data_IF_725458569195
#
_entry.id   IF_725458569195
#
_cell.length_a   1.000
_cell.length_b   1.000
_cell.length_c   1.000
_cell.angle_alpha   90.00
_cell.angle_beta   90.00
_cell.angle_gamma   90.00
#
_symmetry.space_group_name_H-M   'P 1'
#
loop_
_entity.id
_entity.type
_entity.pdbx_description
1 polymer ?
#
# COMPACT_ATOMS: atom_id res chain seq x y z
N UNK A 1 -61.95 8.38 -31.92
CA UNK A 1 -61.38 7.80 -30.58
C UNK A 1 -60.44 8.99 -29.88
N UNK A 2 -61.16 9.13 -28.60
CA UNK A 2 -60.45 10.15 -27.49
C UNK A 2 -59.72 9.79 -27.20
N UNK A 3 -58.58 10.05 -26.65
CA UNK A 3 -57.10 9.32 -25.91
C UNK A 3 -56.92 9.79 -24.64
N UNK A 4 -57.44 9.70 -23.68
CA UNK A 4 -57.26 9.58 -22.32
C UNK A 4 -55.63 9.94 -21.69
N UNK A 5 -55.43 11.37 -21.27
CA UNK A 5 -54.23 10.93 -20.38
C UNK A 5 -54.33 10.54 -18.42
N UNK A 6 -53.84 9.70 -18.69
CA UNK A 6 -53.46 9.19 -16.99
C UNK A 6 -52.17 10.07 -16.64
N UNK A 7 -52.76 10.99 -15.94
CA UNK A 7 -51.34 11.52 -14.58
C UNK A 7 -51.33 10.52 -13.39
N UNK A 8 -50.20 9.48 -14.00
CA UNK A 8 -49.38 9.28 -12.63
C UNK A 8 -48.56 10.31 -11.45
N UNK A 9 -49.68 10.30 -10.62
CA UNK A 9 -48.67 11.19 -9.49
C UNK A 9 -47.85 9.94 -8.71
N UNK A 10 -47.03 10.12 -9.02
CA UNK A 10 -45.39 9.28 -8.32
C UNK A 10 -45.01 9.75 -7.05
N UNK A 11 -45.81 9.13 -5.74
CA UNK A 11 -45.65 9.43 -4.42
C UNK A 11 -44.05 9.16 -4.44
N UNK A 12 -42.80 9.74 -4.59
CA UNK A 12 -41.69 10.05 -4.61
C UNK A 12 -41.69 9.67 -2.86
N UNK A 13 -41.16 8.60 -2.44
CA UNK A 13 -40.77 8.62 -0.78
C UNK A 13 -39.49 8.58 -0.96
N UNK A 14 -39.16 10.03 -0.45
CA UNK A 14 -37.71 9.89 0.03
C UNK A 14 -37.01 9.45 1.39
N UNK A 15 -36.39 8.31 1.00
CA UNK A 15 -35.88 8.11 2.38
C UNK A 15 -34.70 8.66 2.51
N UNK A 16 -35.12 9.57 3.68
CA UNK A 16 -33.83 10.84 3.98
C UNK A 16 -32.83 9.33 5.06
N UNK A 17 -31.92 8.61 4.46
CA UNK A 17 -31.04 7.83 5.18
C UNK A 17 -30.39 8.74 5.95
N UNK A 18 -30.66 8.65 7.39
CA UNK A 18 -29.91 9.24 8.70
C UNK A 18 -28.84 8.77 8.93
N UNK A 19 -27.63 9.57 8.53
CA UNK A 19 -26.37 9.29 8.63
C UNK A 19 -26.38 9.42 9.98
N UNK A 20 -25.97 8.24 10.50
CA UNK A 20 -25.76 8.23 12.09
C UNK A 20 -24.11 8.69 12.49
N UNK A 21 -24.10 9.99 12.89
CA UNK A 21 -22.44 10.24 13.04
C UNK A 21 -22.31 9.12 14.49
N UNK A 22 -20.92 8.58 14.07
CA UNK A 22 -20.31 7.55 15.68
C UNK A 22 -20.88 8.43 16.41
N UNK A 23 -21.34 7.54 17.75
CA UNK A 23 -21.04 8.50 19.10
C UNK A 23 -20.27 8.92 19.88
N UNK A 24 -19.64 10.04 20.59
CA UNK A 24 -18.74 10.30 20.90
C UNK A 24 -18.87 9.30 22.23
N UNK A 25 -17.72 9.11 21.95
CA UNK A 25 -17.41 7.86 22.94
C UNK A 25 -15.79 9.17 23.93
N UNK A 26 -16.38 9.27 25.26
CA UNK A 26 -15.28 10.02 26.22
C UNK A 26 -13.48 8.97 25.85
N UNK A 27 -12.81 10.48 25.42
CA UNK A 27 -11.74 9.45 24.93
C UNK A 27 -10.93 9.22 26.31
N UNK A 28 -10.31 7.82 26.20
CA UNK A 28 -9.41 7.06 27.19
C UNK A 28 -8.10 8.00 27.99
N UNK A 29 -7.94 7.69 28.81
CA UNK A 29 -6.73 7.84 30.25
C UNK A 29 -5.85 8.26 29.04
N UNK A 30 -5.09 9.60 28.82
CA UNK A 30 -4.16 10.08 27.84
C UNK A 30 -2.74 9.99 28.14
N UNK A 31 -2.65 8.52 28.60
CA UNK A 31 -0.88 8.53 29.06
C UNK A 31 -0.30 7.69 28.08
N UNK A 32 -0.97 6.56 27.87
CA UNK A 32 0.44 5.67 26.79
C UNK A 32 -0.26 4.79 25.55
N UNK A 33 -1.13 5.30 24.60
CA UNK A 33 -1.56 4.44 23.98
C UNK A 33 -0.92 4.71 22.34
N UNK A 34 0.43 5.53 22.31
CA UNK A 34 0.94 6.25 20.71
C UNK A 34 2.36 5.74 21.11
N UNK A 35 2.96 5.06 20.14
CA UNK A 35 4.04 5.19 19.47
C UNK A 35 4.43 5.86 18.54
N UNK A 36 6.00 6.56 19.97
CA UNK A 36 6.65 7.75 19.77
C UNK A 36 7.31 7.44 18.30
N UNK A 37 6.89 8.53 17.29
CA UNK A 37 7.36 8.84 16.05
C UNK A 37 9.30 8.99 16.56
N UNK A 38 9.76 9.48 15.21
CA UNK A 38 11.07 9.72 15.45
C UNK A 38 11.22 11.20 15.69
N UNK A 39 11.67 11.28 16.66
CA UNK A 39 12.45 12.86 17.15
C UNK A 39 12.85 13.68 15.80
N UNK A 40 12.47 15.05 16.06
CA UNK A 40 12.62 16.18 15.47
C UNK A 40 14.39 16.22 14.78
N UNK A 41 15.16 16.00 15.76
CA UNK A 41 16.82 15.63 15.11
C UNK A 41 16.94 14.79 14.59
N UNK A 42 16.31 12.97 14.61
CA UNK A 42 16.14 12.13 14.04
C UNK A 42 15.89 12.60 12.72
N UNK A 43 14.35 13.00 12.21
CA UNK A 43 13.81 13.50 10.53
C UNK A 43 14.92 14.33 10.23
N UNK A 44 15.70 14.99 10.58
CA UNK A 44 16.56 16.12 9.78
C UNK A 44 18.02 15.59 9.24
N UNK A 45 18.29 14.28 9.86
CA UNK A 45 19.43 13.53 10.24
C UNK A 45 19.14 12.65 8.61
N UNK A 46 20.33 13.07 7.10
CA UNK A 46 20.13 11.98 6.32
C UNK A 46 21.57 11.11 6.32
N UNK A 47 21.19 9.29 6.00
CA UNK A 47 22.83 9.27 5.17
C UNK A 47 23.17 9.50 4.20
N UNK A 48 24.42 9.23 4.27
CA UNK A 48 25.09 9.20 2.69
C UNK A 48 24.43 9.08 1.42
N UNK A 49 23.32 7.85 1.47
CA UNK A 49 22.83 8.25 0.19
C UNK A 49 20.99 8.71 0.23
N UNK A 50 21.08 9.97 1.26
CA UNK A 50 19.90 10.37 0.95
C UNK A 50 18.47 9.80 2.01
N UNK A 51 18.23 9.11 2.18
CA UNK A 51 17.54 8.47 3.07
C UNK A 51 17.63 9.10 4.26
N UNK A 52 16.57 9.31 5.43
CA UNK A 52 16.39 9.44 6.41
C UNK A 52 17.00 8.41 7.40
N UNK A 53 18.21 9.17 8.29
CA UNK A 53 19.06 8.01 8.73
C UNK A 53 18.34 7.13 10.32
N UNK A 54 17.37 7.72 10.69
CA UNK A 54 16.74 7.04 11.49
C UNK A 54 16.00 5.49 11.32
N UNK A 55 16.00 5.48 9.75
CA UNK A 55 15.41 4.51 9.11
C UNK A 55 16.99 3.05 8.85
N UNK A 56 18.24 3.36 9.07
CA UNK A 56 19.51 2.62 8.34
C UNK A 56 19.70 1.68 9.81
N UNK A 57 18.84 1.52 10.97
CA UNK A 57 19.22 0.47 11.35
C UNK A 57 18.60 -0.44 11.11
N UNK A 58 16.98 -0.26 10.63
CA UNK A 58 16.14 -1.17 10.31
C UNK A 58 16.59 -1.59 8.87
N UNK A 59 17.68 -1.04 7.81
CA UNK A 59 18.44 -1.45 6.98
C UNK A 59 19.28 -2.84 6.63
N UNK A 60 19.64 -3.48 8.34
CA UNK A 60 20.40 -4.41 8.26
C UNK A 60 19.63 -5.63 7.82
N UNK A 61 20.08 -6.89 7.60
CA UNK A 61 19.45 -8.07 7.75
C UNK A 61 19.15 -8.55 8.86
N UNK A 62 19.97 -8.84 9.56
CA UNK A 62 18.84 -9.43 11.09
C UNK A 62 18.01 -8.65 12.09
N UNK A 63 18.35 -7.32 11.47
CA UNK A 63 16.94 -6.24 12.11
C UNK A 63 15.41 -6.58 11.26
N UNK A 64 15.73 -6.69 10.18
CA UNK A 64 14.26 -6.93 8.97
C UNK A 64 14.08 -8.38 9.44
N UNK A 65 14.98 -9.46 9.83
CA UNK A 65 14.44 -10.74 9.80
C UNK A 65 13.84 -10.83 11.44
N UNK A 66 14.36 -9.72 12.58
CA UNK A 66 13.49 -9.75 13.85
C UNK A 66 12.19 -9.44 13.49
N UNK A 67 12.30 -8.07 12.71
CA UNK A 67 10.77 -7.57 12.72
C UNK A 67 10.05 -8.17 12.06
N UNK A 68 10.43 -8.90 11.12
CA UNK A 68 9.32 -10.00 10.56
C UNK A 68 9.06 -10.99 11.11
N UNK A 69 9.41 -11.97 12.38
CA UNK A 69 9.70 -12.37 12.97
C UNK A 69 8.59 -11.84 14.23
N UNK A 70 8.57 -10.93 14.14
CA UNK A 70 7.74 -10.36 15.67
C UNK A 70 6.16 -10.16 14.99
N UNK A 71 6.35 -9.55 13.81
CA UNK A 71 5.11 -9.58 13.13
C UNK A 71 4.66 -10.16 12.98
N UNK A 72 4.73 -11.73 12.43
CA UNK A 72 4.31 -12.92 12.71
C UNK A 72 3.98 -13.60 13.58
N UNK A 73 4.78 -13.70 14.58
CA UNK A 73 4.41 -13.93 15.73
C UNK A 73 3.33 -13.36 16.35
N UNK A 74 2.92 -12.53 16.48
CA UNK A 74 1.84 -11.17 16.77
C UNK A 74 0.88 -11.92 15.52
N UNK A 75 0.75 -11.79 14.58
CA UNK A 75 -0.51 -12.13 13.68
C UNK A 75 -1.19 -13.36 13.88
N UNK A 76 -0.03 -14.67 14.50
CA UNK A 76 -0.01 -16.18 14.95
C UNK A 76 -0.89 -16.26 15.68
N UNK A 77 -0.03 -15.23 17.11
CA UNK A 77 -1.18 -15.19 18.26
C UNK A 77 -2.08 -15.14 18.39
N UNK A 78 -2.82 -14.20 17.28
CA UNK A 78 -4.19 -13.47 17.53
C UNK A 78 -4.84 -14.17 16.71
N UNK A 79 -4.40 -15.09 15.80
CA UNK A 79 -4.83 -15.78 15.03
C UNK A 79 -5.32 -15.44 13.57
N UNK A 80 -4.55 -14.44 13.48
CA UNK A 80 -4.89 -13.41 12.03
C UNK A 80 -4.33 -14.47 10.63
N UNK A 81 -4.90 -14.59 9.70
CA UNK A 81 -4.61 -15.40 8.55
C UNK A 81 -3.47 -14.45 7.75
N UNK A 82 -2.50 -15.59 7.20
CA UNK A 82 -1.35 -14.82 6.35
C UNK A 82 -2.47 -14.35 4.98
N UNK A 83 -1.78 -13.06 4.37
CA UNK A 83 -2.16 -12.72 3.19
C UNK A 83 -3.34 -11.27 3.07
N UNK A 84 -3.95 -11.28 2.32
CA UNK A 84 -4.51 -9.90 2.12
C UNK A 84 -5.95 -9.81 2.67
N UNK A 85 -6.09 -9.11 3.52
CA UNK A 85 -7.01 -8.99 4.54
C UNK A 85 -7.53 -7.43 4.62
N UNK A 86 -9.21 -7.43 4.97
CA UNK A 86 -9.66 -6.24 5.39
C UNK A 86 -9.20 -5.35 7.02
N UNK A 87 -8.85 -4.63 7.01
CA UNK A 87 -8.39 -3.69 8.25
C UNK A 87 -9.37 -4.13 9.20
N UNK A 88 -10.85 -3.99 9.31
CA UNK A 88 -11.87 -4.53 9.68
C UNK A 88 -11.53 -6.36 10.55
N UNK A 89 -11.30 -6.88 10.23
CA UNK A 89 -10.93 -8.47 9.92
C UNK A 89 -10.05 -8.60 10.76
N UNK A 90 -8.37 -7.82 10.49
CA UNK A 90 -8.03 -7.77 11.76
C UNK A 90 -8.46 -6.94 13.35
N UNK A 91 -8.80 -6.45 13.01
CA UNK A 91 -8.89 -5.55 13.73
C UNK A 91 -10.20 -6.36 15.18
N UNK A 92 -11.45 -7.21 14.20
CA UNK A 92 -11.93 -8.23 15.07
C UNK A 92 -11.38 -9.67 15.90
N UNK A 93 -9.69 -9.52 14.96
CA UNK A 93 -8.80 -10.42 16.39
C UNK A 93 -8.36 -9.72 17.14
N UNK A 94 -8.28 -8.29 17.28
CA UNK A 94 -7.64 -7.46 18.69
C UNK A 94 -5.97 -6.48 17.77
N UNK A 95 -6.04 -7.05 16.53
CA UNK A 95 -4.54 -6.47 15.92
C UNK A 95 -4.94 -5.38 15.64
N UNK A 96 -4.13 -4.16 16.02
CA UNK A 96 -4.56 -2.60 15.12
C UNK A 96 -3.34 -3.33 14.09
N UNK A 97 -2.20 -3.43 14.32
CA UNK A 97 -0.50 -3.33 13.38
C UNK A 97 0.35 -3.42 14.39
N UNK A 98 1.44 -3.22 13.69
CA UNK A 98 2.82 -2.79 14.38
C UNK A 98 3.55 -1.34 13.98
N UNK A 99 3.93 -1.10 14.92
CA UNK A 99 4.72 0.42 14.99
C UNK A 99 6.13 0.38 15.31
N UNK A 100 6.83 1.42 14.47
CA UNK A 100 8.26 1.20 15.01
C UNK A 100 8.77 2.49 15.84
N UNK A 101 8.90 2.42 16.79
CA UNK A 101 9.70 3.45 17.82
C UNK A 101 11.18 3.84 17.63
N UNK A 102 11.00 4.52 16.32
CA UNK A 102 12.54 4.60 15.91
C UNK A 102 13.58 5.50 16.90
N UNK A 103 13.53 6.05 18.58
CA UNK A 103 14.06 6.82 19.26
C UNK A 103 14.40 5.49 19.95
N UNK A 104 13.64 4.72 20.55
CA UNK A 104 14.20 3.40 21.10
C UNK A 104 14.41 2.26 20.18
N UNK A 105 14.42 2.26 19.13
CA UNK A 105 14.36 0.90 18.67
C UNK A 105 13.77 0.43 18.58
N UNK A 106 12.59 0.47 19.08
CA UNK A 106 11.22 -1.21 19.62
C UNK A 106 10.37 -1.02 18.24
N UNK A 107 10.59 -2.39 17.85
CA UNK A 107 9.21 -2.91 17.43
C UNK A 107 8.11 -2.79 18.39
N UNK A 108 6.84 -2.41 18.00
CA UNK A 108 5.76 -2.63 18.98
C UNK A 108 4.50 -2.57 18.34
N UNK A 109 4.08 -3.90 19.36
CA UNK A 109 2.92 -4.83 18.24
C UNK A 109 1.79 -3.64 19.25
N UNK A 110 0.82 -3.57 18.26
CA UNK A 110 -0.40 -2.56 19.19
C UNK A 110 -1.61 -3.41 18.22
N UNK A 111 -2.36 -3.32 19.69
CA UNK A 111 -3.46 -4.18 20.16
C UNK A 111 -4.73 -3.51 20.22
N UNK A 112 -6.03 -3.53 19.99
CA UNK A 112 -6.97 -2.89 20.35
C UNK A 112 -7.22 -2.93 22.45
N UNK A 113 -7.95 -2.05 22.80
CA UNK A 113 -8.08 -1.96 24.36
C UNK A 113 -8.81 -3.30 24.27
N UNK A 114 -9.91 -4.01 23.97
CA UNK A 114 -10.60 -5.05 24.42
C UNK A 114 -10.05 -6.16 24.21
N UNK A 115 -8.63 -6.64 23.34
CA UNK A 115 -7.43 -7.33 23.22
C UNK A 115 -6.40 -7.30 24.50
N UNK A 116 -6.71 -6.19 24.86
CA UNK A 116 -5.71 -5.60 26.47
C UNK A 116 -5.20 -6.65 27.35
N UNK A 117 -6.41 -7.48 27.36
CA UNK A 117 -5.73 -8.56 27.90
C UNK A 117 -5.19 -9.56 27.54
N UNK A 118 -4.81 -9.92 26.55
CA UNK A 118 -4.23 -10.94 25.78
C UNK A 118 -2.76 -10.63 25.78
N UNK A 119 -1.84 -8.87 25.95
CA UNK A 119 -0.98 -8.20 25.77
C UNK A 119 0.31 -9.38 26.23
N UNK A 120 -0.10 -10.06 27.12
CA UNK A 120 1.12 -11.13 27.93
C UNK A 120 1.43 -11.87 27.42
N UNK A 121 -0.07 -12.44 26.54
CA UNK A 121 -0.14 -13.83 25.82
C UNK A 121 0.94 -13.53 24.21
N UNK A 122 0.60 -12.62 23.96
CA UNK A 122 1.34 -11.94 22.60
C UNK A 122 2.32 -11.60 22.74
N UNK A 123 3.03 -11.32 24.35
CA UNK A 123 4.01 -11.08 24.23
C UNK A 123 4.92 -12.23 24.59
N UNK A 124 4.39 -13.03 25.14
CA UNK A 124 5.51 -14.04 25.81
C UNK A 124 5.23 -14.89 24.25
N UNK A 125 4.87 -15.09 23.66
CA UNK A 125 4.95 -15.86 21.90
C UNK A 125 5.92 -14.51 21.28
N UNK A 126 5.92 -13.53 21.09
CA UNK A 126 7.16 -12.86 20.36
C UNK A 126 8.37 -13.09 21.18
N UNK A 127 8.39 -12.84 22.26
CA UNK A 127 9.57 -13.82 23.14
C UNK A 127 10.00 -15.14 23.06
N UNK A 128 9.57 -15.95 22.32
CA UNK A 128 9.68 -17.23 22.60
C UNK A 128 10.19 -17.59 21.09
N UNK A 129 10.34 -16.69 20.31
CA UNK A 129 10.67 -16.79 18.70
C UNK A 129 12.40 -16.94 18.58
N UNK A 130 12.74 -17.85 18.02
CA UNK A 130 14.45 -17.63 18.01
C UNK A 130 15.24 -16.24 17.47
N UNK A 131 14.53 -16.08 16.50
CA UNK A 131 14.94 -14.18 16.10
C UNK A 131 14.58 -13.18 17.13
N UNK A 132 13.77 -13.18 17.74
CA UNK A 132 13.35 -12.71 19.02
C UNK A 132 14.68 -12.47 20.18
N UNK A 133 14.75 -13.91 20.76
CA UNK A 133 15.96 -14.30 21.78
C UNK A 133 17.16 -13.31 21.56
N UNK A 134 17.51 -13.02 20.01
CA UNK A 134 18.58 -12.00 19.70
C UNK A 134 18.16 -10.27 19.76
N UNK A 135 17.77 -10.04 21.35
CA UNK A 135 17.44 -9.02 21.51
C UNK A 135 18.24 -7.78 21.39
N UNK A 136 19.30 -8.40 21.20
CA UNK A 136 20.51 -7.28 21.09
C UNK A 136 19.92 -6.78 19.16
N UNK A 137 19.40 -7.21 18.75
CA UNK A 137 18.92 -7.09 17.58
C UNK A 137 17.92 -5.96 17.11
N UNK A 138 16.94 -6.28 17.91
CA UNK A 138 15.57 -4.85 18.19
C UNK A 138 14.56 -5.27 19.52
N UNK A 139 14.68 -4.60 20.12
CA UNK A 139 13.88 -4.57 21.60
C UNK A 139 12.47 -5.05 20.93
N UNK A 140 11.58 -5.45 21.43
CA UNK A 140 9.99 -5.70 21.11
C UNK A 140 9.26 -4.85 22.28
N UNK A 141 7.77 -4.69 21.88
CA UNK A 141 6.79 -4.27 22.78
C UNK A 141 5.46 -4.66 22.38
N UNK A 142 4.35 -5.07 23.70
CA UNK A 142 3.04 -5.00 23.19
C UNK A 142 2.53 -3.52 23.67
N UNK A 143 1.94 -2.99 23.01
CA UNK A 143 0.73 -1.58 23.85
C UNK A 143 -0.83 -2.18 23.16
N UNK A 144 -1.68 -1.00 23.92
CA UNK A 144 -2.47 -1.19 23.79
C UNK A 144 -2.85 0.72 23.00
N UNK A 145 -3.83 0.10 21.82
CA UNK A 145 -4.09 1.56 21.18
C UNK A 145 -5.26 2.31 21.70
N UNK A 146 -5.25 3.56 20.87
CA UNK A 146 -6.00 4.77 21.37
C UNK A 146 -7.62 4.37 21.40
N UNK A 147 -8.09 3.57 20.47
CA UNK A 147 -9.50 3.11 19.67
C UNK A 147 -9.92 1.73 20.22
N UNK A 148 -11.00 1.44 20.37
CA UNK A 148 -11.41 0.64 20.44
C UNK A 148 -12.07 -0.25 19.18
N UNK A 149 -12.59 -1.60 19.06
CA UNK A 149 -12.50 -2.22 17.70
C UNK A 149 -13.37 -2.05 17.38
N UNK A 150 -14.40 -1.59 17.61
CA UNK A 150 -16.06 -1.65 17.24
C UNK A 150 -15.94 0.05 16.59
N UNK A 151 -14.97 0.95 17.20
CA UNK A 151 -15.31 2.55 16.53
C UNK A 151 -13.74 2.54 15.59
N UNK A 152 -12.65 1.62 15.16
CA UNK A 152 -12.06 1.34 14.03
C UNK A 152 -12.61 0.74 13.41
N UNK A 153 -13.74 -0.67 13.19
CA UNK A 153 -14.40 -0.91 12.15
C UNK A 153 -15.61 -0.48 11.94
N UNK A 154 -15.91 0.82 13.07
CA UNK A 154 -17.42 1.47 12.43
C UNK A 154 -16.57 2.47 11.25
N UNK A 155 -15.36 3.07 11.48
CA UNK A 155 -14.86 3.70 10.14
C UNK A 155 -14.64 3.36 9.32
N UNK A 156 -13.89 2.06 9.24
CA UNK A 156 -13.58 1.06 8.19
C UNK A 156 -14.58 0.90 7.27
N UNK A 157 -16.01 0.46 7.94
CA UNK A 157 -17.09 0.22 7.04
C UNK A 157 -17.73 1.44 6.46
N UNK A 158 -17.56 2.75 6.73
CA UNK A 158 -17.70 4.33 6.54
C UNK A 158 -17.13 4.23 5.26
N UNK A 159 -15.72 4.38 5.59
CA UNK A 159 -14.50 4.73 4.88
C UNK A 159 -14.83 3.65 3.35
N UNK A 160 -15.48 2.55 3.36
CA UNK A 160 -15.43 1.24 2.62
C UNK A 160 -16.26 1.16 1.38
N UNK A 161 -17.61 1.72 2.27
CA UNK A 161 -19.08 1.63 2.05
C UNK A 161 -19.10 3.34 0.81
N UNK A 162 -18.50 4.08 1.39
CA UNK A 162 -18.76 5.43 0.47
C UNK A 162 -19.89 6.40 0.72
N UNK A 163 -20.66 6.08 1.91
CA UNK A 163 -22.20 6.27 1.96
C UNK A 163 -21.87 7.46 2.90
N UNK A 164 -21.23 8.33 3.00
CA UNK A 164 -21.17 9.54 3.88
C UNK A 164 -21.41 10.56 3.62
N UNK A 165 -21.52 10.78 1.85
CA UNK A 165 -21.80 11.85 1.15
C UNK A 165 -22.43 11.80 -0.32
N UNK A 166 -22.68 12.53 -1.17
CA UNK A 166 -23.65 11.93 -2.74
C UNK A 166 -22.23 11.71 -3.57
N UNK A 167 -21.08 13.23 -3.65
CA UNK A 167 -20.29 12.66 -4.22
C UNK A 167 -19.11 11.57 -4.00
N UNK A 168 -18.96 11.11 -2.49
CA UNK A 168 -18.08 9.84 -2.24
C UNK A 168 -17.90 9.15 -3.23
N UNK A 169 -19.13 8.50 -4.24
CA UNK A 169 -18.53 7.93 -5.26
C UNK A 169 -17.88 8.06 -6.15
N UNK A 170 -17.59 9.19 -6.23
CA UNK A 170 -17.06 10.23 -7.45
C UNK A 170 -15.53 10.25 -7.37
N UNK A 171 -15.55 10.44 -5.89
CA UNK A 171 -13.86 11.13 -5.50
C UNK A 171 -13.31 9.87 -5.49
N UNK A 172 -11.74 10.42 -5.59
CA UNK A 172 -10.85 9.31 -5.36
C UNK A 172 -10.08 9.38 -4.41
N UNK A 173 -9.66 8.81 -3.25
CA UNK A 173 -9.30 8.52 -1.88
C UNK A 173 -8.35 7.27 -1.18
N UNK A 174 -8.01 7.85 -0.95
CA UNK A 174 -7.43 6.08 -0.01
C UNK A 174 -6.84 6.43 1.78
N UNK A 175 -7.14 5.26 2.09
CA UNK A 175 -7.11 5.37 3.35
C UNK A 175 -5.73 4.06 4.25
N UNK A 176 -5.03 4.60 5.55
CA UNK A 176 -4.73 2.91 6.17
C UNK A 176 -5.06 3.31 7.54
N UNK A 177 -4.89 3.02 8.51
CA UNK A 177 -4.89 2.64 9.95
C UNK A 177 -3.20 2.30 10.17
N UNK A 178 -3.25 3.69 10.76
CA UNK A 178 -1.88 4.18 11.61
C UNK A 178 -1.37 3.65 12.86
N UNK A 179 -1.03 2.08 13.28
CA UNK A 179 -0.96 1.68 14.35
C UNK A 179 -0.29 2.60 15.57
N UNK A 180 0.68 3.75 15.11
CA UNK A 180 1.10 4.59 16.15
C UNK A 180 0.69 5.44 17.00
N UNK A 181 -1.05 5.93 16.66
CA UNK A 181 -1.91 6.37 17.22
C UNK A 181 -3.10 5.84 17.19
N UNK A 182 -3.21 4.55 16.27
CA UNK A 182 -4.27 3.86 15.42
C UNK A 182 -5.02 4.89 15.37
N UNK A 183 -4.88 5.97 14.34
CA UNK A 183 -5.88 6.78 13.48
C UNK A 183 -6.20 6.42 12.34
N UNK A 184 -7.01 6.30 11.29
CA UNK A 184 -7.00 6.75 10.04
C UNK A 184 -6.19 7.22 9.54
N UNK A 185 -5.59 7.39 8.78
CA UNK A 185 -4.82 8.68 7.53
C UNK A 185 -5.66 8.74 6.44
N UNK A 186 -6.40 9.74 6.01
CA UNK A 186 -7.63 9.77 4.85
C UNK A 186 -6.38 11.34 3.58
N UNK A 187 -6.14 10.46 2.46
CA UNK A 187 -6.20 11.68 1.78
C UNK A 187 -6.85 11.55 0.19
N UNK A 188 -7.31 12.40 0.30
CA UNK A 188 -8.49 12.85 -0.83
C UNK A 188 -7.99 14.02 -1.35
N UNK A 189 -9.54 13.78 -2.90
CA UNK A 189 -8.75 14.41 -3.95
C UNK A 189 -9.25 15.99 -3.93
N UNK A 190 -8.57 17.04 -4.06
CA UNK A 190 -8.82 18.55 -3.76
C UNK A 190 -10.18 18.46 -5.04
N UNK A 191 -10.18 18.46 -5.98
CA UNK A 191 -11.39 18.23 -7.00
C UNK A 191 -12.72 18.11 -5.85
N UNK A 192 -13.02 17.61 -4.57
CA UNK A 192 -14.18 17.15 -3.86
C UNK A 192 -14.10 17.64 -2.24
N UNK A 193 -14.07 18.80 -2.52
CA UNK A 193 -13.67 19.35 -0.84
C UNK A 193 -14.74 19.02 -0.07
N UNK A 194 -16.17 19.65 -0.08
CA UNK A 194 -17.43 18.84 0.48
C UNK A 194 -17.32 17.72 0.86
N UNK A 195 -17.23 16.69 -0.08
CA UNK A 195 -16.80 15.72 0.45
C UNK A 195 -16.13 15.12 1.70
N UNK A 196 -14.80 15.56 1.46
CA UNK A 196 -13.99 15.28 2.58
C UNK A 196 -14.13 16.01 3.90
N UNK A 197 -15.01 17.17 3.65
CA UNK A 197 -15.19 17.75 4.97
C UNK A 197 -16.29 17.08 5.55
N UNK A 198 -17.52 16.19 4.82
CA UNK A 198 -18.38 16.03 5.42
C UNK A 198 -17.86 14.39 6.13
N UNK A 199 -16.93 13.53 5.57
CA UNK A 199 -15.98 12.13 5.87
C UNK A 199 -15.28 12.83 7.06
N UNK A 200 -14.67 14.18 7.29
CA UNK A 200 -13.88 14.46 8.80
C UNK A 200 -15.13 14.88 9.58
N UNK A 201 -16.01 15.11 9.22
CA UNK A 201 -17.27 15.09 10.66
C UNK A 201 -18.13 14.22 11.05
N UNK A 202 -18.27 13.12 9.84
CA UNK A 202 -18.26 12.19 9.84
C UNK A 202 -17.23 10.65 11.13
N UNK A 203 -15.99 10.97 10.74
CA UNK A 203 -15.18 9.74 11.72
C UNK A 203 -14.49 10.75 12.55
N UNK A 204 -14.75 12.36 12.81
CA UNK A 204 -14.32 12.69 14.15
C UNK A 204 -12.19 12.35 14.33
N UNK A 205 -12.42 12.26 15.45
CA UNK A 205 -10.65 12.23 15.85
C UNK A 205 -10.51 10.87 15.42
N UNK A 206 -11.22 9.78 15.04
CA UNK A 206 -10.33 8.97 14.67
C UNK A 206 -9.79 8.65 13.61
N UNK A 207 -9.78 10.07 12.41
CA UNK A 207 -9.39 10.06 11.07
C UNK A 207 -8.69 11.49 11.26
N UNK A 208 -7.40 11.40 10.20
CA UNK A 208 -7.01 13.02 9.89
C UNK A 208 -7.08 12.56 8.16
N UNK A 209 -7.98 13.87 7.90
CA UNK A 209 -8.46 13.49 6.14
C UNK A 209 -7.38 15.24 5.64
N UNK A 210 -6.59 14.57 4.46
CA UNK A 210 -6.09 15.67 3.78
C UNK A 210 -6.68 15.80 2.05
N UNK A 211 -6.13 16.69 1.75
CA UNK A 211 -6.41 17.29 0.36
C UNK A 211 -5.22 17.62 -0.79
N UNK A 212 -5.38 16.86 -1.38
CA UNK A 212 -3.44 17.31 -2.13
C UNK A 212 -4.09 16.63 -4.23
N UNK A 213 -2.49 16.53 -4.55
CA UNK A 213 -2.97 17.04 -5.66
C UNK A 213 -1.76 16.29 -6.23
N UNK A 214 -1.50 15.78 -8.02
CA UNK A 214 -0.27 15.03 -8.46
C UNK A 214 0.11 15.63 -9.41
N UNK A 215 1.24 16.13 -10.08
CA UNK A 215 1.68 16.04 -11.67
C UNK A 215 2.89 15.48 -12.37
N UNK A 216 3.24 15.40 -13.49
CA UNK A 216 4.29 14.26 -14.21
C UNK A 216 5.50 14.70 -14.45
N UNK A 217 6.07 14.07 -14.71
CA UNK A 217 7.53 13.54 -15.50
C UNK A 217 8.18 12.32 -15.73
N UNK A 218 8.34 12.05 -17.13
CA UNK A 218 8.69 10.24 -17.34
C UNK A 218 10.14 9.51 -18.16
N UNK A 219 9.48 7.57 -18.08
CA UNK A 219 10.81 7.35 -18.93
C UNK A 219 10.26 6.51 -20.28
N UNK A 220 10.39 7.22 -21.02
CA UNK A 220 9.45 7.18 -22.46
C UNK A 220 10.16 5.70 -23.25
N UNK A 221 11.18 5.11 -22.87
CA UNK A 221 11.84 4.24 -23.43
C UNK A 221 12.71 2.96 -22.87
N UNK A 222 11.76 1.86 -23.20
CA UNK A 222 12.58 0.72 -22.79
C UNK A 222 12.92 0.08 -24.10
N UNK A 223 13.51 -0.57 -24.75
CA UNK A 223 14.52 -1.50 -25.44
C UNK A 223 14.42 -2.85 -24.91
N UNK A 224 14.16 -4.08 -26.03
CA UNK A 224 14.73 -5.48 -25.32
C UNK A 224 15.89 -5.70 -24.58
N UNK A 225 16.36 -6.20 -24.16
CA UNK A 225 15.28 -7.01 -22.94
C UNK A 225 14.48 -6.21 -22.09
N UNK A 226 13.11 -6.42 -21.94
CA UNK A 226 12.11 -5.89 -20.96
C UNK A 226 12.99 -5.36 -19.91
N UNK A 227 12.65 -4.63 -18.98
CA UNK A 227 12.69 -5.05 -17.51
C UNK A 227 11.22 -4.36 -16.99
N UNK A 228 11.72 -4.20 -15.52
CA UNK A 228 10.62 -3.70 -14.87
C UNK A 228 11.33 -2.03 -14.54
N UNK A 229 9.99 -1.47 -13.80
CA UNK A 229 10.00 0.00 -13.89
C UNK A 229 10.45 0.79 -15.58
N UNK A 230 9.90 0.16 -16.54
CA UNK A 230 9.72 0.90 -18.02
C UNK A 230 8.33 1.39 -18.23
N UNK A 231 8.10 2.43 -18.73
CA UNK A 231 6.75 2.95 -18.92
C UNK A 231 6.23 2.27 -20.12
N UNK A 232 4.98 1.69 -19.80
CA UNK A 232 3.64 1.18 -20.51
C UNK A 232 2.68 2.02 -20.94
N UNK A 233 2.10 1.70 -22.00
CA UNK A 233 0.46 2.23 -22.72
C UNK A 233 0.47 1.36 -23.51
N UNK A 234 -1.02 1.56 -23.95
CA UNK A 234 -1.68 0.77 -24.82
C UNK A 234 -1.88 1.36 -26.55
N UNK A 235 -1.18 0.32 -27.43
CA UNK A 235 -1.35 1.08 -28.52
C UNK A 235 0.39 1.88 -28.79
N UNK A 236 0.56 1.83 -30.11
CA UNK A 236 1.70 3.05 -30.85
C UNK A 236 1.11 4.35 -30.74
N UNK A 237 2.56 4.77 -30.69
CA UNK A 237 2.49 6.73 -30.22
C UNK A 237 3.87 6.91 -28.59
N UNK A 238 3.48 7.97 -28.43
CA UNK A 238 4.58 8.55 -27.65
C UNK A 238 4.52 8.95 -26.06
N UNK A 239 3.37 8.63 -25.64
CA UNK A 239 3.08 8.80 -23.88
C UNK A 239 2.71 7.69 -23.38
N UNK A 240 3.56 7.15 -22.62
CA UNK A 240 3.10 6.08 -21.43
C UNK A 240 2.50 6.42 -20.52
N UNK A 241 1.98 5.76 -19.67
CA UNK A 241 0.04 5.91 -19.12
C UNK A 241 0.54 5.24 -17.84
N UNK A 242 1.06 4.04 -17.75
CA UNK A 242 1.72 3.26 -16.59
C UNK A 242 3.37 3.07 -16.61
N UNK A 243 3.10 1.92 -15.48
CA UNK A 243 4.92 1.54 -15.22
C UNK A 243 5.11 -0.34 -15.54
N UNK A 244 5.89 -1.12 -15.96
CA UNK A 244 6.51 -2.10 -15.88
C UNK A 244 6.48 -2.52 -14.28
N UNK A 245 6.14 -3.25 -13.79
CA UNK A 245 6.50 -4.41 -12.44
C UNK A 245 7.59 -5.28 -12.31
N UNK A 246 7.63 -6.58 -12.29
CA UNK A 246 8.26 -7.24 -12.06
C UNK A 246 8.13 -8.33 -13.24
N UNK A 247 9.76 -8.73 -13.84
CA UNK A 247 9.84 -9.91 -14.80
C UNK A 247 9.76 -10.70 -13.97
N UNK A 248 8.12 -11.66 -14.60
CA UNK A 248 7.97 -12.76 -13.82
C UNK A 248 7.28 -14.43 -14.98
N UNK A 249 7.43 -15.45 -14.22
CA UNK A 249 6.95 -16.17 -15.27
C UNK A 249 5.34 -17.36 -15.13
N UNK A 250 4.63 -17.24 -15.88
CA UNK A 250 3.65 -18.04 -15.43
C UNK A 250 4.01 -19.60 -15.46
N UNK A 251 3.43 -20.30 -15.04
CA UNK A 251 3.08 -21.96 -14.99
C UNK A 251 3.35 -22.71 -16.25
N UNK A 252 2.61 -21.95 -17.07
CA UNK A 252 2.88 -22.41 -18.78
C UNK A 252 4.04 -22.16 -19.29
N UNK A 253 4.79 -21.64 -18.72
CA UNK A 253 6.21 -21.09 -19.33
C UNK A 253 6.53 -19.61 -19.90
N UNK A 254 5.40 -19.12 -20.15
CA UNK A 254 5.44 -17.31 -20.51
C UNK A 254 6.12 -16.68 -19.88
N UNK A 255 6.85 -16.22 -20.34
CA UNK A 255 7.73 -14.96 -19.78
C UNK A 255 7.39 -13.27 -20.27
N UNK A 256 7.37 -12.43 -19.28
CA UNK A 256 6.77 -11.38 -19.40
C UNK A 256 6.76 -10.48 -17.69
N UNK A 257 6.17 -9.01 -17.95
CA UNK A 257 5.66 -8.78 -16.64
C UNK A 257 4.72 -8.26 -16.00
N UNK A 258 4.84 -8.00 -15.02
CA UNK A 258 3.29 -7.37 -14.27
C UNK A 258 3.27 -6.38 -14.63
N UNK A 259 2.04 -5.53 -14.11
CA UNK A 259 1.81 -4.54 -13.93
C UNK A 259 0.61 -3.83 -13.34
N UNK A 260 -0.24 -2.74 -13.37
CA UNK A 260 -1.50 -2.81 -12.34
C UNK A 260 -2.86 -2.91 -13.24
N UNK A 261 -3.63 -3.10 -12.78
CA UNK A 261 -5.09 -3.68 -13.58
C UNK A 261 -5.87 -3.00 -14.09
N UNK A 262 -5.59 -1.08 -13.51
CA UNK A 262 -6.40 -0.67 -14.07
C UNK A 262 -5.79 0.54 -14.75
N UNK A 263 -4.22 -0.01 -15.08
CA UNK A 263 -4.00 0.28 -16.46
C UNK A 263 -4.59 0.12 -18.11
N UNK A 264 -4.91 -1.27 -18.00
CA UNK A 264 -4.76 -1.67 -19.11
C UNK A 264 -6.48 -2.70 -19.16
N UNK A 265 -6.54 -3.09 -20.26
CA UNK A 265 -7.75 -4.46 -20.64
C UNK A 265 -7.25 -5.36 -20.99
N UNK A 266 -7.58 -6.62 -21.04
CA UNK A 266 -7.32 -7.89 -21.51
C UNK A 266 -7.40 -7.87 -22.85
N UNK A 267 -6.13 -8.63 -23.62
CA UNK A 267 -6.04 -8.20 -25.11
C UNK A 267 -5.58 -6.93 -25.74
N UNK A 268 -5.27 -5.80 -24.91
CA UNK A 268 -4.91 -5.00 -25.67
C UNK A 268 -2.93 -5.31 -25.82
N UNK A 269 -2.64 -4.53 -27.10
CA UNK A 269 -1.28 -4.36 -27.43
C UNK A 269 -0.38 -3.29 -26.69
N UNK A 270 0.23 -3.86 -25.90
CA UNK A 270 0.97 -2.94 -24.50
C UNK A 270 2.63 -2.81 -25.52
N UNK A 271 2.79 -0.94 -25.35
CA UNK A 271 4.00 -0.83 -25.27
C UNK A 271 4.85 -0.18 -24.79
N UNK A 272 6.47 0.08 -24.58
CA UNK A 272 7.39 1.12 -23.89
C UNK A 272 7.37 1.98 -25.37
N UNK A 273 7.09 3.30 -25.45
CA UNK A 273 7.59 3.59 -26.61
C UNK A 273 6.87 3.28 -28.01
N UNK A 274 7.60 3.00 -28.79
CA UNK A 274 7.64 2.46 -30.04
C UNK A 274 7.32 1.30 -30.12
N UNK A 275 8.61 0.48 -28.85
CA UNK A 275 9.07 -0.93 -28.68
C UNK A 275 7.63 -1.71 -28.39
N UNK A 276 7.40 -3.07 -29.07
CA UNK A 276 6.42 -3.14 -28.57
C UNK A 276 6.79 -4.31 -27.20
N UNK A 277 5.57 -4.67 -26.51
CA UNK A 277 5.83 -4.87 -25.15
C UNK A 277 4.84 -6.25 -24.77
N UNK A 278 3.85 -6.28 -25.51
CA UNK A 278 3.24 -7.38 -25.30
C UNK A 278 1.96 -7.29 -24.74
N UNK A 279 1.60 -8.45 -24.94
CA UNK A 279 -0.19 -8.47 -24.93
C UNK A 279 -1.17 -8.66 -23.42
N UNK A 280 -1.99 -7.77 -23.15
CA UNK A 280 -2.17 -7.62 -21.42
C UNK A 280 -3.50 -8.40 -21.20
N UNK A 281 -2.85 -9.50 -20.15
CA UNK A 281 -3.65 -10.76 -19.50
C UNK A 281 -3.50 -10.69 -17.94
N UNK A 282 -4.75 -11.30 -17.61
CA UNK A 282 -4.63 -12.03 -16.34
C UNK A 282 -5.68 -11.07 -15.29
N UNK A 283 -6.18 -9.93 -16.21
CA UNK A 283 -7.25 -9.37 -15.05
C UNK A 283 -7.98 -9.41 -14.94
N UNK A 284 -8.51 -9.92 -13.75
CA UNK A 284 -9.37 -10.23 -13.47
C UNK A 284 -9.95 -9.99 -11.65
N UNK A 285 -11.02 -10.10 -11.54
CA UNK A 285 -11.83 -9.45 -10.07
C UNK A 285 -11.32 -8.17 -9.80
N UNK A 286 -11.06 -6.98 -10.66
CA UNK A 286 -10.91 -5.76 -10.33
C UNK A 286 -12.08 -5.27 -9.81
N UNK A 287 -11.67 -4.07 -9.04
CA UNK A 287 -10.28 -3.94 -8.25
C UNK A 287 -9.80 -4.18 -6.93
N UNK A 288 -10.80 -5.64 -7.02
CA UNK A 288 -10.31 -6.41 -5.63
C UNK A 288 -8.85 -6.54 -5.74
N UNK A 289 -8.46 -7.33 -6.82
CA UNK A 289 -7.22 -7.31 -7.42
C UNK A 289 -7.03 -6.20 -8.42
N UNK A 290 -5.75 -5.24 -8.12
CA UNK A 290 -5.09 -4.20 -9.67
C UNK A 290 -3.91 -5.25 -9.52
N UNK A 291 -3.94 -5.84 -10.52
CA UNK A 291 -2.70 -6.58 -10.98
C UNK A 291 -3.27 -7.06 -12.26
N UNK A 292 -2.06 -7.09 -13.44
CA UNK A 292 -2.10 -7.49 -14.94
C UNK A 292 -0.64 -7.94 -14.89
N UNK A 293 -0.45 -9.25 -15.72
CA UNK A 293 0.54 -9.77 -16.83
C UNK A 293 0.61 -9.34 -18.17
N UNK A 294 1.55 -8.48 -18.67
CA UNK A 294 1.87 -8.57 -20.04
C UNK A 294 3.12 -9.39 -20.29
N UNK A 295 2.66 -9.90 -21.77
CA UNK A 295 3.74 -11.03 -22.34
C UNK A 295 3.37 -11.01 -23.70
N UNK A 296 4.64 -11.33 -24.42
CA UNK A 296 4.57 -11.84 -25.82
C UNK A 296 5.82 -13.09 -25.85
N UNK A 297 5.46 -13.99 -27.07
CA UNK A 297 6.32 -15.24 -27.46
C UNK A 297 7.68 -14.31 -28.26
N UNK A 298 7.40 -12.98 -29.03
CA UNK A 298 8.59 -12.63 -29.88
C UNK A 298 9.03 -11.78 -28.94
N UNK A 299 9.24 -11.18 -27.80
CA UNK A 299 10.13 -10.17 -27.29
C UNK A 299 10.70 -10.81 -26.29
N UNK A 300 11.59 -10.41 -25.58
CA UNK A 300 12.59 -11.24 -24.72
C UNK A 300 12.72 -10.04 -22.93
N UNK A 301 12.89 -10.36 -21.92
CA UNK A 301 12.22 -10.01 -21.02
C UNK A 301 13.87 -10.45 -20.15
N UNK A 302 13.95 -9.60 -19.15
CA UNK A 302 15.23 -10.46 -18.07
C UNK A 302 14.69 -10.35 -16.36
N UNK A 303 15.83 -10.38 -15.79
CA UNK A 303 15.16 -10.49 -14.05
C UNK A 303 15.57 -9.03 -13.72
N UNK A 304 15.47 -7.97 -14.37
CA UNK A 304 16.02 -6.45 -13.90
C UNK A 304 14.64 -5.72 -13.48
N UNK A 305 15.38 -4.59 -12.50
CA UNK A 305 14.62 -3.55 -12.88
C UNK A 305 15.23 -2.17 -13.07
N UNK A 306 14.83 -1.40 -13.73
CA UNK A 306 15.04 0.01 -13.47
C UNK A 306 15.46 0.82 -12.17
N UNK A 307 16.47 1.66 -11.52
CA UNK A 307 17.15 1.87 -11.08
C UNK A 307 17.46 3.18 -10.32
N UNK A 308 17.43 3.89 -11.68
CA UNK A 308 18.17 5.03 -11.89
C UNK A 308 16.78 6.14 -11.22
N UNK A 309 17.56 7.83 -10.89
CA UNK A 309 18.65 8.48 -11.38
C UNK A 309 20.13 7.54 -10.81
N UNK A 310 19.96 6.83 -9.21
CA UNK A 310 20.63 6.31 -8.72
C UNK A 310 21.67 5.56 -9.31
N UNK A 311 22.65 4.73 -8.58
CA UNK A 311 23.76 3.99 -8.84
C UNK A 311 23.27 2.68 -8.06
N UNK A 312 23.44 1.65 -9.40
CA UNK A 312 23.64 1.63 -10.20
C UNK A 312 22.03 1.96 -11.36
N UNK A 313 21.99 2.18 -12.18
CA UNK A 313 20.95 2.71 -12.88
C UNK A 313 19.59 1.01 -13.31
N UNK A 314 20.24 0.21 -13.31
CA UNK A 314 19.50 -1.03 -13.03
C UNK A 314 19.83 -1.98 -11.77
N UNK A 315 19.33 -2.63 -11.51
CA UNK A 315 19.03 -3.83 -10.43
C UNK A 315 18.60 -5.20 -10.49
N UNK A 316 19.30 -6.38 -10.26
CA UNK A 316 19.01 -7.26 -10.70
C UNK A 316 18.13 -7.84 -9.67
N UNK A 317 17.11 -8.35 -10.00
CA UNK A 317 15.96 -8.88 -8.89
C UNK A 317 16.48 -10.36 -9.02
N UNK A 318 17.49 -10.29 -6.86
CA UNK A 318 17.85 -12.14 -6.60
C UNK A 318 17.31 -12.37 -5.68
N UNK A 319 16.46 -12.18 -5.37
CA UNK A 319 15.23 -12.30 -4.15
C UNK A 319 13.55 -11.81 -4.40
N UNK A 320 12.90 -12.47 -3.82
CA UNK A 320 11.39 -11.96 -3.39
C UNK A 320 11.14 -12.08 -1.97
N UNK A 321 10.10 -11.66 -1.37
CA UNK A 321 9.29 -11.42 -0.74
C UNK A 321 8.34 -10.89 -0.42
N UNK A 322 7.32 -11.40 0.92
CA UNK A 322 6.08 -9.73 1.34
C UNK A 322 6.98 -9.15 1.90
N UNK A 323 6.63 -7.53 1.85
CA UNK A 323 7.24 -6.27 2.66
C UNK A 323 6.68 -6.93 3.84
N UNK A 324 7.27 -6.25 4.93
CA UNK A 324 7.13 -6.03 6.31
C UNK A 324 6.97 -4.33 6.77
N UNK A 325 6.31 -4.43 7.92
CA UNK A 325 6.05 -2.93 8.27
C UNK A 325 7.72 -2.62 9.17
N UNK A 326 7.83 -1.05 8.86
CA UNK A 326 9.17 -0.89 8.88
C UNK A 326 10.14 -0.96 8.55
N UNK A 327 9.89 -1.87 6.72
CA UNK A 327 10.90 -1.94 5.95
C UNK A 327 11.24 -0.51 5.17
N UNK A 328 12.73 -0.77 4.71
CA UNK A 328 12.48 0.76 3.65
C UNK A 328 13.23 0.28 2.50
N UNK A 329 11.68 0.56 1.72
CA UNK A 329 12.27 0.50 0.45
C UNK A 329 12.09 1.52 -0.62
N UNK A 330 12.64 0.89 -2.46
CA UNK A 330 12.42 1.67 -2.73
C UNK A 330 11.58 1.28 -3.84
N UNK A 331 11.02 2.72 -4.66
CA UNK A 331 10.28 2.04 -6.11
C UNK A 331 10.75 2.61 -6.81
N UNK A 332 10.51 2.24 -8.39
CA UNK A 332 10.70 2.73 -9.52
C UNK A 332 9.68 2.62 -10.05
N UNK A 333 9.38 3.39 -10.26
CA UNK A 333 8.01 4.56 -11.49
C UNK A 333 8.96 4.48 -13.13
N UNK A 334 8.02 5.00 -14.00
CA UNK A 334 8.64 5.52 -14.99
C UNK A 334 8.70 7.04 -14.81
N UNK A 335 7.93 7.79 -13.90
CA UNK A 335 7.82 9.28 -13.54
C UNK A 335 8.41 9.48 -12.46
N UNK A 336 8.47 9.36 -11.10
CA UNK A 336 9.55 9.18 -10.28
C UNK A 336 10.25 9.33 -10.15
N UNK A 337 10.68 7.95 -11.02
CA UNK A 337 12.18 7.19 -11.10
C UNK A 337 12.48 6.01 -9.96
N UNK A 338 13.46 5.97 -9.59
CA UNK A 338 13.81 5.10 -8.26
C UNK A 338 13.99 6.55 -7.41
N UNK A 339 13.01 5.96 -5.98
CA UNK A 339 12.87 6.49 -5.11
C UNK A 339 13.18 5.81 -3.84
N UNK A 340 14.29 5.76 -2.77
CA UNK A 340 14.48 5.04 -1.69
C UNK A 340 14.16 5.62 -0.43
N UNK A 341 14.06 4.81 0.32
CA UNK A 341 14.20 5.60 1.87
C UNK A 341 12.72 5.74 2.34
N UNK A 342 11.97 4.68 1.83
CA UNK A 342 10.09 4.94 1.81
C UNK A 342 9.92 4.05 3.37
N UNK A 343 9.15 4.00 3.97
CA UNK A 343 9.30 3.34 5.03
C UNK A 343 8.32 2.90 5.32
N UNK A 344 7.43 1.82 5.33
CA UNK A 344 6.63 0.41 5.34
C UNK A 344 5.76 1.14 6.42
N UNK A 345 5.15 1.44 6.61
CA UNK A 345 4.08 1.80 7.83
C UNK A 345 2.62 1.08 7.67
N UNK A 346 2.17 0.62 7.03
CA UNK A 346 0.94 -0.23 6.95
C UNK A 346 0.58 -1.51 5.57
N UNK A 347 0.18 -2.49 6.07
CA UNK A 347 0.23 -3.99 5.44
C UNK A 347 -1.68 -4.34 4.86
N UNK A 348 -2.05 -3.25 5.37
CA UNK A 348 -3.65 -2.83 5.18
C UNK A 348 -3.94 -1.49 4.40
N UNK A 349 -3.61 -0.92 4.17
CA UNK A 349 -3.61 0.09 3.10
C UNK A 349 -5.17 0.08 1.78
N UNK A 350 -5.66 1.07 1.95
CA UNK A 350 -7.11 0.87 0.88
C UNK A 350 -7.19 1.97 -0.41
N UNK A 351 -6.97 1.72 -1.37
CA UNK A 351 -7.46 2.79 -2.36
C UNK A 351 -8.75 2.57 -2.86
N UNK A 352 -9.55 3.33 -2.83
CA UNK A 352 -10.98 3.71 -3.47
C UNK A 352 -11.33 4.38 -4.66
N UNK A 353 -11.42 4.12 -5.54
CA UNK A 353 -11.82 5.05 -7.37
C UNK A 353 -13.35 4.32 -7.23
N UNK A 354 -13.53 5.16 -9.12
CA UNK A 354 -14.98 4.76 -9.38
C UNK A 354 -15.40 3.43 -9.53
N UNK A 355 -14.44 2.47 -9.76
CA UNK A 355 -14.65 0.94 -9.69
C UNK A 355 -15.10 0.49 -8.85
N UNK A 356 -14.65 0.70 -7.27
CA UNK A 356 -15.00 0.09 -6.09
C UNK A 356 -13.41 0.28 -5.06
N UNK A 357 -13.41 -0.51 -4.78
CA UNK A 357 -11.93 -0.43 -3.86
C UNK A 357 -10.73 -1.57 -3.60
N UNK A 358 -9.68 -1.53 -3.79
CA UNK A 358 -8.41 -2.35 -3.26
C UNK A 358 -8.23 -2.37 -2.15
N UNK A 359 -8.55 -3.16 -1.57
CA UNK A 359 -7.72 -3.19 0.02
C UNK A 359 -6.36 -4.20 0.26
N UNK A 360 -6.13 -3.98 1.57
CA UNK A 360 -4.59 -5.21 2.38
C UNK A 360 -3.86 -4.63 1.12
N UNK A 361 -3.41 -3.46 0.99
CA UNK A 361 -2.17 -2.78 0.02
C UNK A 361 -1.03 -2.60 1.25
N UNK A 362 0.46 -2.56 0.88
CA UNK A 362 1.20 -2.13 1.36
C UNK A 362 1.07 -0.43 1.13
N UNK A 363 1.59 0.07 2.58
CA UNK A 363 1.35 1.48 1.96
C UNK A 363 2.90 1.73 3.31
N UNK A 364 3.49 2.84 2.49
CA UNK A 364 4.95 3.29 2.97
C UNK A 364 4.72 4.93 2.23
N UNK A 365 5.14 5.45 3.44
CA UNK A 365 5.97 7.09 3.13
C UNK A 365 7.18 7.27 3.57
N UNK A 366 7.88 8.64 2.89
CA UNK A 366 9.06 8.88 3.09
C UNK A 366 9.16 10.56 3.61
N UNK A 367 8.44 10.43 5.07
CA UNK A 367 8.66 11.92 5.59
C UNK A 367 7.92 13.04 5.02
N UNK A 368 6.72 13.15 4.02
CA UNK A 368 5.83 14.23 3.58
C UNK A 368 6.71 14.44 1.99
N UNK A 369 7.76 13.41 1.39
CA UNK A 369 8.06 13.63 0.09
C UNK A 369 7.03 12.98 -0.87
N UNK A 370 7.19 13.68 -2.22
CA UNK A 370 6.92 13.16 -2.98
C UNK A 370 7.25 12.22 -3.57
N UNK A 371 6.61 10.77 -3.67
CA UNK A 371 7.16 9.46 -3.70
C UNK A 371 6.86 8.63 -4.90
N UNK A 372 5.28 8.83 -5.12
CA UNK A 372 4.94 8.32 -6.65
C UNK A 372 3.80 9.63 -7.14
N UNK A 373 4.20 9.21 -8.49
CA UNK A 373 2.99 10.58 -9.06
C UNK A 373 2.11 9.14 -10.33
N UNK A 374 1.23 10.11 -10.39
CA UNK A 374 0.07 9.08 -12.19
C UNK A 374 1.26 9.06 -13.24
N UNK A 375 1.86 7.74 -13.52
CA UNK A 375 1.95 6.71 -14.43
C UNK A 375 2.85 5.82 -13.97
N UNK A 376 3.18 6.15 -12.56
CA UNK A 376 4.24 5.14 -11.63
C UNK A 376 3.12 3.92 -11.35
N UNK A 377 2.38 3.64 -11.86
CA UNK A 377 1.20 2.71 -11.44
C UNK A 377 1.86 1.24 -12.11
N UNK A 378 1.87 0.31 -11.38
CA UNK A 378 1.96 -1.04 -11.94
C UNK A 378 3.54 -0.85 -11.85
N UNK A 379 4.97 0.01 -11.25
CA UNK A 379 6.07 -0.19 -11.14
C UNK A 379 6.44 -1.31 -9.86
N UNK A 380 7.83 -1.71 -9.95
CA UNK A 380 7.85 -2.57 -8.99
C UNK A 380 8.44 -1.45 -7.23
N UNK A 381 8.25 -2.00 -6.11
CA UNK A 381 8.73 -1.73 -4.94
C UNK A 381 9.65 -3.15 -4.57
N UNK A 382 10.72 -2.54 -4.03
CA UNK A 382 11.78 -3.27 -3.70
C UNK A 382 12.65 -3.10 -2.46
N UNK A 383 13.45 -4.07 -2.15
CA UNK A 383 14.70 -3.70 -1.24
C UNK A 383 15.75 -4.21 -2.42
N UNK A 384 16.81 -2.58 -1.46
CA UNK A 384 18.42 -2.78 -2.21
C UNK A 384 19.05 -4.11 -1.14
N UNK A 385 19.43 -4.44 -2.18
CA UNK A 385 20.19 -5.52 -1.41
C UNK A 385 21.78 -5.57 -2.23
N UNK A 386 22.88 -5.56 -1.15
CA UNK A 386 24.19 -4.89 -1.89
C UNK A 386 24.07 -3.74 -2.55
N UNK A 387 25.05 -3.83 -3.65
CA UNK A 387 25.04 -2.64 -4.81
C UNK A 387 24.16 -3.12 -5.95
N UNK A 388 24.58 -4.17 -6.65
CA UNK A 388 23.51 -4.13 -7.59
C UNK A 388 22.15 -4.71 -7.80
N UNK A 389 21.57 -5.33 -6.50
CA UNK A 389 20.89 -6.42 -6.40
C UNK A 389 19.73 -5.72 -5.80
N UNK A 390 18.53 -6.65 -5.72
CA UNK A 390 17.06 -5.92 -5.46
C UNK A 390 16.14 -7.47 -4.99
N UNK A 391 15.74 -7.45 -3.86
CA UNK A 391 14.29 -8.23 -3.60
C UNK A 391 13.13 -7.53 -3.89
N UNK A 392 12.42 -8.33 -4.72
CA UNK A 392 11.39 -7.52 -4.89
C UNK A 392 9.91 -8.17 -3.64
N UNK A 393 9.13 -6.91 -3.57
CA UNK A 393 8.49 -7.44 -3.02
C UNK A 393 6.86 -6.58 -3.00
N UNK A 394 6.57 -5.64 -3.87
CA UNK A 394 5.52 -5.17 -4.10
C UNK A 394 5.65 -4.79 -5.60
N UNK A 395 4.43 -3.87 -5.89
CA UNK A 395 4.39 -3.43 -6.84
C UNK A 395 3.17 -1.97 -6.90
N UNK A 396 3.23 -1.19 -7.40
CA UNK A 396 2.44 0.77 -6.91
C UNK A 396 1.56 0.18 -7.90
N UNK A 397 0.51 0.59 -6.87
CA UNK A 397 -1.07 0.54 -7.38
C UNK A 397 -1.78 1.98 -7.41
N UNK A 398 -0.92 2.57 -6.14
CA UNK A 398 -1.63 3.86 -6.67
C UNK A 398 -0.65 4.83 -5.59
N UNK A 399 -1.46 5.71 -5.26
CA UNK A 399 -1.10 6.38 -3.76
C UNK A 399 -2.08 6.99 -2.60
N UNK A 400 -1.30 6.97 -1.12
CA UNK A 400 -2.20 7.46 -0.32
C UNK A 400 -2.58 9.12 0.17
N UNK A 401 -2.04 9.52 -0.35
CA UNK A 401 -2.02 11.03 -0.81
C UNK A 401 -1.99 11.67 -2.08
N UNK A 402 -2.62 12.57 -1.89
CA UNK A 402 -3.23 13.97 -2.73
C UNK A 402 -1.90 14.13 -3.57
N UNK A 403 -1.20 14.41 -2.54
CA UNK A 403 0.37 15.23 -3.21
C UNK A 403 1.33 13.70 -3.80
N UNK A 404 0.75 12.74 -3.78
CA UNK A 404 1.49 11.13 -3.71
C UNK A 404 3.03 11.17 -2.66
N UNK A 405 2.48 11.45 -1.52
CA UNK A 405 3.80 11.00 -0.42
C UNK A 405 3.61 9.95 0.40
N UNK A 406 2.49 9.31 -0.06
CA UNK A 406 2.92 7.58 0.91
C UNK A 406 2.24 7.03 -0.13
N UNK A 407 2.62 6.00 -0.56
CA UNK A 407 2.84 5.07 -1.77
C UNK A 407 1.42 3.53 -1.54
N UNK A 408 0.82 3.15 -2.20
CA UNK A 408 0.17 2.26 -1.95
C UNK A 408 0.51 1.27 -3.23
N UNK A 409 0.97 0.08 -2.25
CA UNK A 409 1.31 -1.33 -3.52
C UNK A 409 0.59 -2.49 -3.63
N UNK A 410 0.68 -3.37 -4.30
CA UNK A 410 -0.10 -4.67 -4.01
C UNK A 410 1.34 -5.68 -3.71
N UNK A 411 0.71 -6.30 -2.76
CA UNK A 411 1.62 -7.33 -1.72
C UNK A 411 2.43 -8.01 -3.14
N UNK A 412 3.47 -8.85 -3.19
CA UNK A 412 3.89 -9.54 -3.60
C UNK A 412 3.34 -11.33 -4.14
N UNK A 413 3.26 -11.71 -3.05
CA UNK A 413 1.92 -12.50 -2.96
C UNK A 413 1.21 -12.70 -3.32
N UNK A 414 0.35 -11.55 -3.45
CA UNK A 414 -1.11 -11.33 -4.03
C UNK A 414 -0.90 -11.65 -5.51
N UNK A 415 0.22 -10.78 -6.01
CA UNK A 415 0.70 -10.88 -7.80
C UNK A 415 0.48 -12.19 -7.77
N UNK A 416 1.75 -13.37 -7.47
CA UNK A 416 1.78 -14.44 -7.45
C UNK A 416 1.20 -15.12 -7.48
N UNK A 417 0.35 -15.31 -6.81
CA UNK A 417 -0.65 -16.27 -6.22
C UNK A 417 -2.24 -15.98 -6.98
N UNK A 418 -2.16 -15.24 -7.43
CA UNK A 418 -3.73 -14.19 -8.17
C UNK A 418 -3.58 -14.91 -9.80
N UNK A 419 -2.34 -13.74 -10.25
CA UNK A 419 -1.49 -14.39 -11.75
C UNK A 419 -1.40 -15.25 -11.73
N UNK A 420 -1.37 -16.63 -11.23
CA UNK A 420 -0.23 -17.95 -11.24
C UNK A 420 1.18 -17.73 -11.70
N UNK A 421 1.93 -16.47 -11.50
CA UNK A 421 3.33 -16.57 -11.91
C UNK A 421 4.46 -16.65 -10.63
N UNK A 422 5.70 -16.52 -11.04
CA UNK A 422 6.62 -16.37 -10.18
C UNK A 422 7.65 -15.82 -11.01
N UNK A 423 7.94 -14.34 -10.16
CA UNK A 423 8.80 -12.94 -11.03
C UNK A 423 10.42 -13.97 -10.55
N UNK A 424 10.98 -13.35 -11.32
CA UNK A 424 12.34 -14.16 -11.89
C UNK A 424 13.32 -13.73 -10.85
N UNK A 425 14.06 -14.83 -10.39
CA UNK A 425 14.97 -14.10 -10.03
C UNK A 425 16.96 -14.74 -10.09
N UNK A 426 16.72 -15.40 -11.09
CA UNK A 426 17.70 -15.92 -11.79
C UNK A 426 17.47 -16.45 -13.71
#
# INVERSE_FOLDING_TARGET
MRKSLLAVAGCGLMLATLVTSLPAQAAPPTADCRVAGPAPALRAARAADGTPAYLQWLDTAPVRQANFAVQRAAQAALGVPDGKQRVSDTLRLGLIGSAIDHNTRTVTVVLTPEAGERAEEVGTRIAAMPSARDTAVAPTEVKVGCFSADRLIAADELLFARAWHPDAAAATFSYYLDAADSRYRVSFDPGYPEAAQALRDALGDVADVTLDGAGRTGRLNDGEPHFGGAGLRAGSGATNTCTSGFIARRSDGRIGGTTAGHCFSNGQSIYSSTQYWGAASGKTNYPAYDIMFVSSSAETYDNKIHSDPCCPTERFVTAKRNPVIGDSVCLSGMVTKATCGISVNSLQGVLCAADGCTYGLMQGNRGGDVIVKNGDSGGPVYIRTGTSNATAVAMIIGCSSGSCTSVLAEHLSSIESYLGVSVLTS
#
